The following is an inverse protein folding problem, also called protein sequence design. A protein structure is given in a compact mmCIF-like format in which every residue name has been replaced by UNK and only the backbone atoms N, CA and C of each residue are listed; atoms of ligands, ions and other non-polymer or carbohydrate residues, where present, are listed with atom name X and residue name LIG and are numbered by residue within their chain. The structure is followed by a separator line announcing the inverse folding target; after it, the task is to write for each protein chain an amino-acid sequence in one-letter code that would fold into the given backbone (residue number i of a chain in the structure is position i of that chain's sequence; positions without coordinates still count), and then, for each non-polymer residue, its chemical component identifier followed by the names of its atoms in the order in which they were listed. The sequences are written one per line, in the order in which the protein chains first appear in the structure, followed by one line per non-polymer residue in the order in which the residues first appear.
data_IF_737588615665
#
_entry.id   IF_737588615665
#
_cell.length_a   1.000
_cell.length_b   1.000
_cell.length_c   1.000
_cell.angle_alpha   90.00
_cell.angle_beta   90.00
_cell.angle_gamma   90.00
#
_symmetry.space_group_name_H-M   'P 1'
#
loop_
_entity.id
_entity.type
_entity.pdbx_description
1 polymer ?
#
# COMPACT_ATOMS: atom_id res chain seq x y z
N UNK A 1 -4.85 -13.25 25.02
CA UNK A 1 -5.10 -12.90 25.85
C UNK A 1 -5.24 -11.89 26.22
N UNK A 2 -6.32 -11.24 26.99
CA UNK A 2 -7.04 -10.08 27.09
C UNK A 2 -6.27 -8.67 27.86
N UNK A 3 -5.01 -9.67 28.46
CA UNK A 3 -3.98 -8.40 29.34
C UNK A 3 -2.90 -7.96 28.04
N UNK A 4 -2.56 -9.06 27.28
CA UNK A 4 -1.47 -8.83 26.04
C UNK A 4 -1.97 -8.24 25.53
N UNK A 5 -3.70 -8.72 25.12
CA UNK A 5 -3.86 -7.52 23.80
C UNK A 5 -3.60 -5.97 24.12
N UNK A 6 -4.36 -5.81 25.21
CA UNK A 6 -4.39 -4.49 25.92
C UNK A 6 -3.28 -3.88 26.06
N UNK A 7 -2.01 -4.63 26.04
CA UNK A 7 -0.75 -3.60 26.44
C UNK A 7 -0.41 -3.62 25.32
N UNK A 8 -0.75 -4.50 23.96
CA UNK A 8 -0.25 -3.83 22.95
C UNK A 8 -1.42 -2.75 21.95
N UNK A 9 -2.66 -2.65 22.11
CA UNK A 9 -3.04 -1.91 22.05
C UNK A 9 -2.71 -0.74 22.40
N UNK A 10 -1.99 -0.65 23.62
CA UNK A 10 -1.62 0.89 24.46
C UNK A 10 -0.11 1.65 23.87
N UNK A 11 0.49 0.04 23.26
CA UNK A 11 1.33 0.43 22.64
C UNK A 11 1.67 1.06 21.17
N UNK A 12 0.39 0.75 20.75
CA UNK A 12 0.23 1.35 19.28
C UNK A 12 -0.42 2.38 19.78
N UNK A 13 -1.12 2.53 20.90
CA UNK A 13 -1.32 4.12 20.38
C UNK A 13 -0.68 5.20 21.13
N UNK A 14 0.37 5.00 21.66
CA UNK A 14 1.62 5.68 21.94
C UNK A 14 2.35 5.73 20.68
N UNK A 15 2.93 4.73 19.88
CA UNK A 15 3.19 4.88 18.77
C UNK A 15 2.94 5.47 17.91
N UNK A 16 1.22 5.21 17.53
CA UNK A 16 0.52 6.25 16.54
C UNK A 16 0.80 7.74 16.87
N UNK A 17 0.30 8.35 18.06
CA UNK A 17 0.51 9.63 18.97
C UNK A 17 2.09 10.41 18.01
N UNK A 18 2.84 9.58 18.65
CA UNK A 18 4.41 9.81 18.49
C UNK A 18 4.73 10.20 16.70
N UNK A 19 4.35 9.01 16.22
CA UNK A 19 4.79 9.21 14.53
C UNK A 19 3.95 9.98 13.97
N UNK A 20 2.38 10.70 14.73
CA UNK A 20 1.52 11.55 14.22
C UNK A 20 2.24 13.16 14.28
N UNK A 21 3.30 13.00 15.86
CA UNK A 21 3.66 14.40 16.92
C UNK A 21 5.09 15.02 15.40
N UNK A 22 5.22 13.80 14.57
CA UNK A 22 6.75 13.84 13.70
C UNK A 22 6.05 14.38 12.18
N UNK A 23 4.78 14.37 11.77
CA UNK A 23 3.90 14.99 11.02
C UNK A 23 3.72 13.74 9.83
N UNK A 24 4.19 12.52 10.26
CA UNK A 24 3.95 11.38 9.25
C UNK A 24 3.18 11.07 8.90
N UNK A 25 1.65 11.14 9.16
CA UNK A 25 0.62 11.14 8.83
C UNK A 25 -0.60 12.05 8.32
N UNK A 26 0.42 13.21 8.28
CA UNK A 26 -0.34 14.66 8.01
C UNK A 26 -0.18 14.83 6.37
N UNK A 27 -1.88 15.14 6.00
CA UNK A 27 -2.44 14.84 4.47
C UNK A 27 -1.92 16.05 3.89
N UNK A 28 -1.12 16.91 4.10
CA UNK A 28 0.20 17.54 3.19
C UNK A 28 1.06 16.92 2.58
N UNK A 29 1.94 15.92 3.28
CA UNK A 29 2.36 14.43 2.81
C UNK A 29 2.55 13.99 2.28
N UNK A 30 0.71 13.65 1.74
CA UNK A 30 0.37 12.74 0.87
C UNK A 30 0.42 13.35 -0.66
N UNK A 31 1.00 12.63 -1.50
CA UNK A 31 1.19 12.44 -2.59
C UNK A 31 0.15 12.16 -3.52
N UNK A 32 -0.40 12.79 -4.57
CA UNK A 32 -1.32 12.29 -5.64
C UNK A 32 -0.75 11.30 -6.39
N UNK A 33 -2.00 10.59 -6.69
CA UNK A 33 -1.83 9.11 -7.43
C UNK A 33 -1.33 9.77 -8.75
N UNK A 34 -0.46 9.15 -9.50
CA UNK A 34 -0.81 9.53 -10.77
C UNK A 34 -2.25 8.56 -11.96
N UNK A 35 -2.53 9.40 -12.80
CA UNK A 35 -4.16 8.67 -13.05
C UNK A 35 -3.69 7.27 -13.97
N UNK A 36 -2.77 6.92 -14.47
CA UNK A 36 -2.33 6.00 -15.73
C UNK A 36 -1.01 5.42 -15.35
N UNK A 37 -0.91 4.85 -14.55
CA UNK A 37 0.52 4.74 -14.05
C UNK A 37 1.09 3.81 -15.34
N UNK A 38 2.37 3.62 -15.39
CA UNK A 38 3.10 3.09 -16.16
C UNK A 38 3.34 1.65 -16.09
N UNK A 39 3.98 1.74 -14.79
CA UNK A 39 4.48 0.33 -14.06
C UNK A 39 4.05 0.66 -12.41
N UNK A 40 3.24 -0.81 -11.70
CA UNK A 40 2.29 -0.95 -10.75
C UNK A 40 3.69 -1.76 -10.27
N UNK A 41 4.08 -1.35 -8.81
CA UNK A 41 5.06 -2.36 -7.74
C UNK A 41 4.03 -2.90 -6.71
N UNK A 42 4.50 -3.85 -6.75
CA UNK A 42 3.28 -4.54 -5.43
C UNK A 42 4.39 -5.55 -4.21
N UNK A 43 4.09 -4.98 -3.30
CA UNK A 43 4.77 -5.30 -1.81
C UNK A 43 3.44 -6.37 -1.20
N UNK A 44 4.24 -7.97 -1.47
CA UNK A 44 2.78 -8.67 -0.96
C UNK A 44 3.69 -10.04 -0.79
N UNK A 45 3.21 -11.11 -0.15
CA UNK A 45 3.39 -12.43 -0.15
C UNK A 45 3.34 -12.99 -1.70
N UNK A 46 4.43 -13.60 -2.19
CA UNK A 46 4.40 -13.89 -3.57
C UNK A 46 2.79 -15.90 -3.68
N UNK A 47 2.47 -15.93 -2.73
CA UNK A 47 1.61 -16.64 -2.68
C UNK A 47 0.22 -16.22 -2.06
N UNK A 48 -0.75 -17.24 -2.76
CA UNK A 48 -2.26 -17.14 -2.25
C UNK A 48 -3.19 -16.27 -2.78
N UNK A 49 -4.14 -15.97 -2.56
CA UNK A 49 -5.24 -15.37 -3.36
C UNK A 49 -4.99 -13.37 -3.37
N UNK A 50 -3.85 -13.05 -2.58
CA UNK A 50 -4.06 -11.11 -2.69
C UNK A 50 -3.05 -10.83 -3.84
N UNK A 51 -2.10 -11.69 -4.57
CA UNK A 51 -1.59 -11.07 -5.30
C UNK A 51 -2.28 -11.63 -6.76
N UNK A 52 -2.70 -12.62 -6.93
CA UNK A 52 -4.10 -13.30 -7.67
C UNK A 52 -4.93 -12.31 -8.28
N UNK A 53 -5.88 -11.93 -7.31
CA UNK A 53 -6.91 -10.69 -7.52
C UNK A 53 -6.42 -9.42 -7.92
N UNK A 54 -5.24 -8.85 -7.08
CA UNK A 54 -4.11 -7.90 -7.87
C UNK A 54 -4.50 -8.00 -9.01
N UNK A 55 -3.58 -9.13 -9.87
CA UNK A 55 -3.28 -9.15 -11.35
C UNK A 55 -4.26 -8.74 -11.91
N UNK A 56 -5.74 -10.03 -11.33
CA UNK A 56 -6.91 -9.86 -12.33
C UNK A 56 -7.05 -9.14 -12.37
N UNK A 57 -7.37 -7.99 -11.09
CA UNK A 57 -8.22 -7.01 -11.24
C UNK A 57 -7.56 -5.52 -12.16
N UNK A 58 -6.11 -5.80 -12.27
CA UNK A 58 -5.63 -4.91 -12.90
C UNK A 58 -5.55 -5.28 -14.53
N UNK A 59 -5.68 -6.17 -14.52
CA UNK A 59 -6.01 -7.15 -16.08
C UNK A 59 -7.19 -6.46 -16.98
N UNK A 60 -8.29 -6.55 -15.72
CA UNK A 60 -9.88 -6.42 -16.11
C UNK A 60 -9.58 -5.17 -16.53
N UNK A 61 -9.51 -4.20 -15.58
CA UNK A 61 -9.67 -2.65 -15.70
C UNK A 61 -8.44 -2.05 -16.62
N UNK A 62 -7.17 -2.13 -16.63
CA UNK A 62 -6.41 -1.82 -17.82
C UNK A 62 -5.35 -2.22 -17.70
N UNK A 63 -4.72 -3.38 -18.35
CA UNK A 63 -3.49 -4.16 -18.27
C UNK A 63 -2.25 -2.87 -18.46
N UNK A 64 -1.57 -3.17 -16.61
CA UNK A 64 -0.30 -2.62 -16.90
C UNK A 64 0.89 -3.58 -16.46
N UNK A 65 2.45 -3.29 -16.87
CA UNK A 65 3.21 -3.71 -15.87
C UNK A 65 3.27 -4.33 -14.45
N UNK A 66 3.31 -5.24 -13.83
CA UNK A 66 3.37 -5.34 -12.34
C UNK A 66 4.36 -5.86 -11.98
N UNK A 67 5.05 -5.18 -11.10
CA UNK A 67 6.73 -5.57 -10.33
C UNK A 67 6.26 -5.96 -8.88
N UNK A 68 6.37 -7.62 -8.94
CA UNK A 68 6.09 -8.10 -7.50
C UNK A 68 7.27 -8.09 -6.92
N UNK A 69 7.53 -7.29 -5.45
CA UNK A 69 8.47 -7.74 -4.78
C UNK A 69 8.43 -8.39 -3.50
N UNK A 70 8.87 -10.10 -3.50
CA UNK A 70 7.89 -10.66 -2.73
C UNK A 70 8.49 -11.02 -1.37
N UNK A 71 7.42 -10.84 -0.41
CA UNK A 71 7.84 -10.40 1.21
C UNK A 71 7.15 -11.53 2.06
N UNK A 72 7.48 -11.68 2.96
CA UNK A 72 6.43 -12.03 4.09
C UNK A 72 5.48 -11.16 4.67
N UNK A 73 4.28 -11.57 4.83
CA UNK A 73 3.37 -10.31 5.55
C UNK A 73 2.88 -10.44 6.43
N UNK A 74 3.77 -11.34 7.89
CA UNK A 74 2.95 -11.79 8.79
C UNK A 74 4.51 -12.56 9.67
N UNK A 75 4.60 -12.08 10.91
CA UNK A 75 5.72 -13.24 11.48
C UNK A 75 7.14 -12.06 11.68
N UNK A 76 8.06 -13.01 12.00
CA UNK A 76 9.55 -12.66 12.51
C UNK A 76 9.96 -12.33 10.86
N UNK A 77 10.73 -10.88 10.92
CA UNK A 77 11.01 -10.73 9.67
C UNK A 77 10.15 -10.17 8.54
N UNK A 78 9.06 -9.79 8.98
CA UNK A 78 8.11 -9.39 7.57
C UNK A 78 8.10 -7.97 7.61
N UNK A 79 8.26 -7.33 8.73
CA UNK A 79 8.36 -5.56 8.96
C UNK A 79 10.02 -5.58 8.02
N UNK A 80 10.62 -6.14 8.35
CA UNK A 80 12.14 -5.98 8.06
C UNK A 80 12.01 -6.24 6.14
N UNK A 81 12.13 -7.08 5.73
CA UNK A 81 11.43 -7.62 4.40
C UNK A 81 10.34 -6.14 4.08
N UNK A 82 9.07 -5.87 4.01
CA UNK A 82 8.32 -4.99 3.85
C UNK A 82 9.18 -3.61 3.71
N UNK A 83 9.63 -3.35 4.99
CA UNK A 83 10.44 -2.05 4.48
C UNK A 83 11.96 -1.81 3.40
N UNK A 84 12.14 -3.13 3.23
CA UNK A 84 13.48 -3.76 2.04
C UNK A 84 12.81 -3.02 1.07
N UNK A 85 11.90 -3.46 0.83
CA UNK A 85 10.89 -3.39 -0.44
C UNK A 85 10.64 -2.25 -0.93
N UNK A 86 10.10 -1.48 -0.11
CA UNK A 86 9.41 -0.35 -0.38
C UNK A 86 10.72 0.42 -0.65
N UNK A 87 11.77 0.39 -0.18
CA UNK A 87 13.69 1.01 -0.03
C UNK A 87 14.03 0.65 -1.73
N UNK A 88 13.61 -0.59 -1.51
CA UNK A 88 14.40 -1.28 -2.89
C UNK A 88 13.75 -0.86 -4.09
N UNK A 89 12.37 -0.94 -4.15
CA UNK A 89 11.67 0.01 -5.34
C UNK A 89 11.85 1.57 -5.77
N UNK A 90 12.24 2.36 -4.46
CA UNK A 90 13.08 3.46 -4.36
C UNK A 90 14.18 3.81 -5.04
N UNK A 91 15.05 2.94 -4.69
CA UNK A 91 15.91 2.73 -5.41
C UNK A 91 16.65 2.43 -6.70
N UNK A 92 15.48 2.12 -7.64
CA UNK A 92 15.71 2.01 -8.94
C UNK A 92 15.41 3.20 -9.78
N UNK A 93 16.46 3.15 -10.73
CA UNK A 93 16.24 4.19 -11.76
C UNK A 93 15.03 4.77 -11.92
N UNK A 94 15.01 6.10 -12.00
CA UNK A 94 13.76 6.84 -12.14
C UNK A 94 12.72 5.75 -13.55
N UNK A 95 13.28 5.91 -14.55
CA UNK A 95 12.78 4.78 -15.79
C UNK A 95 12.54 3.55 -15.57
N UNK A 96 13.12 2.90 -14.83
CA UNK A 96 12.12 1.57 -14.53
C UNK A 96 11.88 1.55 -12.89
N UNK A 97 11.57 2.04 -12.00
CA UNK A 97 10.83 2.05 -11.02
C UNK A 97 9.41 2.17 -11.45
N UNK A 98 8.62 1.59 -10.41
CA UNK A 98 7.33 1.79 -10.66
C UNK A 98 6.63 3.18 -10.13
N UNK A 99 5.86 4.12 -11.08
CA UNK A 99 4.91 4.65 -10.67
C UNK A 99 4.31 5.04 -9.23
N UNK A 100 3.77 3.76 -9.37
CA UNK A 100 2.54 3.30 -8.06
C UNK A 100 3.07 2.29 -7.04
N UNK A 101 2.88 2.42 -5.55
CA UNK A 101 3.12 1.33 -5.11
C UNK A 101 1.97 0.65 -4.60
N UNK A 102 1.91 -0.87 -4.45
CA UNK A 102 0.79 -1.27 -3.57
C UNK A 102 0.91 -1.88 -2.53
N UNK A 103 0.98 -1.71 -0.98
CA UNK A 103 1.20 -2.99 -0.27
C UNK A 103 0.10 -3.15 0.65
N UNK A 104 0.16 -4.53 0.54
CA UNK A 104 -1.23 -5.51 0.39
C UNK A 104 -0.80 -6.47 1.28
N UNK A 105 -2.06 -7.39 1.98
CA UNK A 105 -2.20 -8.08 2.35
C UNK A 105 -3.37 -8.76 3.01
N UNK A 106 -3.98 -9.84 2.70
CA UNK A 106 -5.17 -10.46 3.40
C UNK A 106 -5.87 -9.85 4.48
N UNK A 107 -6.98 -10.14 5.31
CA UNK A 107 -7.51 -9.70 6.41
C UNK A 107 -6.51 -10.75 7.92
N UNK A 108 -6.65 -10.18 8.61
CA UNK A 108 -5.84 -11.17 9.80
C UNK A 108 -6.54 -10.47 11.10
N UNK A 109 -6.12 -11.09 12.30
CA UNK A 109 -5.88 -10.40 13.60
C UNK A 109 -4.92 -9.40 13.56
N UNK A 110 -5.09 -8.55 14.87
CA UNK A 110 -4.35 -7.72 15.38
C UNK A 110 -2.84 -8.53 14.86
N UNK A 111 -2.36 -9.33 15.62
CA UNK A 111 -1.29 -9.80 15.85
C UNK A 111 -0.50 -10.24 14.46
N UNK A 112 -1.42 -10.43 13.60
CA UNK A 112 -1.23 -10.87 11.83
C UNK A 112 -0.94 -9.84 11.06
N UNK A 113 -1.48 -8.73 11.58
CA UNK A 113 -1.13 -7.35 10.66
C UNK A 113 -0.56 -6.51 11.44
N UNK A 114 0.58 -6.85 12.46
CA UNK A 114 1.79 -6.16 13.48
C UNK A 114 2.56 -5.93 12.55
N UNK A 115 3.37 -6.34 11.31
CA UNK A 115 4.35 -5.86 10.67
C UNK A 115 3.81 -4.67 10.20
N UNK A 116 2.84 -4.08 9.85
CA UNK A 116 1.84 -3.13 9.03
C UNK A 116 2.08 -2.06 10.74
N UNK A 117 2.35 -2.34 11.48
CA UNK A 117 2.14 -1.53 12.74
C UNK A 117 3.63 -0.90 13.06
N UNK A 118 4.45 -1.78 12.26
CA UNK A 118 5.78 -1.62 13.16
C UNK A 118 6.61 -0.03 12.34
N UNK A 119 7.70 1.05 13.06
CA UNK A 119 8.02 1.81 13.21
C UNK A 119 8.68 2.05 11.65
N UNK A 120 9.25 1.19 11.50
CA UNK A 120 10.51 0.97 10.43
C UNK A 120 9.99 0.66 8.86
N UNK A 121 8.48 0.25 8.72
CA UNK A 121 7.58 0.64 7.90
C UNK A 121 6.68 1.36 8.07
N UNK A 122 6.09 2.01 8.50
CA UNK A 122 5.39 3.32 8.75
C UNK A 122 6.31 4.64 8.22
N UNK A 123 7.66 4.34 8.90
CA UNK A 123 8.90 5.81 7.93
C UNK A 123 9.09 5.32 6.59
N UNK A 124 9.22 4.11 5.73
CA UNK A 124 9.66 3.82 4.38
C UNK A 124 8.19 4.29 3.65
N UNK A 125 7.47 3.79 4.19
CA UNK A 125 6.27 4.66 3.47
C UNK A 125 6.20 5.45 3.61
N UNK A 126 6.44 6.54 4.68
CA UNK A 126 6.33 8.13 4.36
C UNK A 126 7.53 8.69 3.50
N UNK A 127 8.08 7.93 4.02
CA UNK A 127 9.81 8.50 2.86
C UNK A 127 9.66 8.01 1.74
N UNK A 128 8.63 7.30 0.69
CA UNK A 128 8.53 6.60 -0.44
C UNK A 128 7.94 8.04 -1.12
N UNK A 129 9.05 8.17 -2.77
CA UNK A 129 8.90 9.04 -3.16
C UNK A 129 8.35 8.57 -4.28
N UNK A 130 7.46 7.09 -4.23
CA UNK A 130 6.77 6.46 -5.01
C UNK A 130 5.55 6.73 -4.17
N UNK A 131 3.99 6.97 -4.77
CA UNK A 131 2.83 6.55 -4.11
C UNK A 131 2.62 5.86 -3.60
N UNK A 132 1.85 5.30 -2.59
CA UNK A 132 2.14 4.20 -1.75
C UNK A 132 0.30 4.15 -0.96
N UNK A 133 -0.18 2.95 -2.27
CA UNK A 133 -1.50 2.77 -1.16
C UNK A 133 -1.47 1.32 -0.30
N UNK A 134 -2.32 1.40 0.73
CA UNK A 134 -1.93 0.71 1.77
C UNK A 134 -3.27 -0.20 1.48
N UNK A 135 -3.10 -1.28 1.49
CA UNK A 135 -4.16 -2.27 1.52
C UNK A 135 -4.18 -3.41 2.62
N UNK A 136 -4.03 -3.29 3.47
CA UNK A 136 -3.38 -4.24 4.44
C UNK A 136 -4.40 -4.74 5.39
N UNK A 137 -5.21 -3.87 5.88
CA UNK A 137 -6.75 -4.21 6.93
C UNK A 137 -8.35 -4.24 6.17
N UNK A 138 -8.72 -4.88 6.60
CA UNK A 138 -10.34 -4.27 6.76
C UNK A 138 -10.85 -2.88 7.07
N UNK A 139 -12.04 -2.43 6.18
CA UNK A 139 -12.49 -1.30 7.12
C UNK A 139 -12.64 -0.94 8.38
N UNK A 140 -12.07 -1.85 9.48
CA UNK A 140 -12.32 -1.86 10.68
C UNK A 140 -10.46 -1.80 11.54
N UNK A 141 -10.24 -2.78 10.86
CA UNK A 141 -8.95 -2.90 11.01
C UNK A 141 -7.86 -2.05 10.33
N UNK A 142 -7.61 -1.31 10.72
CA UNK A 142 -6.47 0.15 10.06
C UNK A 142 -5.35 0.30 10.66
N UNK A 143 -4.20 -0.27 10.50
CA UNK A 143 -2.82 -0.09 10.87
C UNK A 143 -1.78 1.51 10.84
N UNK A 144 -0.89 1.40 11.04
CA UNK A 144 -0.48 2.63 10.91
C UNK A 144 0.17 2.73 9.82
N UNK A 145 0.62 1.71 8.85
CA UNK A 145 1.14 1.85 7.52
C UNK A 145 0.06 2.88 6.65
N UNK A 146 -1.43 2.34 7.47
CA UNK A 146 -2.58 3.11 6.61
C UNK A 146 -2.49 4.49 7.03
N UNK A 147 -2.04 4.89 7.74
CA UNK A 147 -2.25 6.46 7.73
C UNK A 147 -0.68 6.88 7.39
N UNK A 148 -0.17 6.66 7.47
CA UNK A 148 1.44 6.90 6.44
C UNK A 148 1.03 6.73 5.10
N UNK A 149 0.59 6.18 4.40
CA UNK A 149 0.00 5.67 3.00
C UNK A 149 -0.35 7.04 2.15
N UNK A 150 -0.27 7.33 1.34
CA UNK A 150 -0.97 8.20 0.34
C UNK A 150 -2.49 8.03 0.08
N UNK A 151 -2.39 6.69 0.23
CA UNK A 151 -3.83 6.39 0.06
C UNK A 151 -4.46 4.80 0.47
N UNK A 152 -5.75 5.05 1.51
CA UNK A 152 -5.88 3.48 1.39
C UNK A 152 -6.91 2.67 0.96
N UNK A 153 -6.82 1.28 0.41
CA UNK A 153 -8.08 1.11 0.16
C UNK A 153 -8.78 -0.32 1.30
N UNK A 154 -9.97 -0.57 1.09
CA UNK A 154 -10.14 -1.82 2.08
C UNK A 154 -10.04 -2.96 1.60
N UNK A 155 -10.11 -3.26 0.59
CA UNK A 155 -9.47 -4.72 -0.02
C UNK A 155 -8.25 -4.35 -0.83
N UNK A 156 -7.36 -5.69 -0.98
CA UNK A 156 -6.40 -5.64 -2.32
C UNK A 156 -6.68 -5.30 -3.86
N UNK A 157 -8.26 -5.47 -3.67
CA UNK A 157 -9.08 -5.50 -5.43
C UNK A 157 -9.32 -4.40 -5.27
N UNK A 158 -9.69 -3.52 -4.24
CA UNK A 158 -10.34 -1.96 -4.10
C UNK A 158 -8.53 -1.46 -4.33
N UNK A 159 -7.05 -1.85 -3.87
CA UNK A 159 -6.51 -1.31 -4.34
C UNK A 159 -5.70 -1.04 -5.77
N UNK A 160 -6.15 -2.10 -6.63
CA UNK A 160 -6.03 -1.95 -7.69
C UNK A 160 -6.74 -1.08 -8.50
N UNK A 161 -8.49 -0.91 -7.63
CA UNK A 161 -9.27 -0.27 -8.55
C UNK A 161 -8.93 1.21 -8.46
N UNK A 162 -8.31 1.64 -7.56
CA UNK A 162 -7.42 2.62 -6.90
C UNK A 162 -6.26 3.24 -8.10
N UNK A 163 -5.72 2.04 -7.88
CA UNK A 163 -4.05 2.16 -9.15
C UNK A 163 -4.23 2.06 -10.69
N UNK A 164 -5.05 1.91 -11.30
CA UNK A 164 -5.91 2.24 -12.82
C UNK A 164 -7.29 2.29 -12.85
N UNK A 165 -7.29 3.14 -13.95
CA UNK A 165 -8.70 3.64 -14.57
C UNK A 165 -9.02 2.53 -15.20
N UNK A 166 -10.70 2.05 -15.19
CA UNK A 166 -11.21 1.38 -16.24
C UNK A 166 -11.46 1.88 -17.57
N UNK A 167 -11.07 0.59 -18.35
CA UNK A 167 -10.98 1.33 -20.28
C UNK A 167 -11.81 2.19 -20.42
N UNK A 168 -13.09 1.61 -19.84
CA UNK A 168 -14.35 2.23 -20.42
C UNK A 168 -14.55 4.16 -19.92
N UNK A 169 -13.80 4.50 -19.14
CA UNK A 169 -13.66 5.58 -18.29
C UNK A 169 -12.58 6.33 -19.10
N UNK A 170 -11.74 5.69 -19.36
CA UNK A 170 -10.31 6.60 -20.20
C UNK A 170 -10.74 6.61 -21.92
N UNK A 171 -11.66 5.77 -22.40
CA UNK A 171 -11.89 6.30 -23.37
C UNK A 171 -13.00 7.00 -23.44
N UNK A 172 -13.93 7.57 -22.68
CA UNK A 172 -14.66 8.74 -22.45
C UNK A 172 -14.08 9.85 -21.92
N UNK A 173 -12.96 9.70 -21.78
CA UNK A 173 -12.32 11.17 -21.63
C UNK A 173 -11.15 11.37 -22.68
N UNK A 174 -11.07 10.70 -23.34
CA UNK A 174 -10.46 10.54 -24.67
C UNK A 174 -11.42 11.62 -25.48
N UNK A 175 -12.63 11.09 -25.75
CA UNK A 175 -13.72 11.63 -26.33
C UNK A 175 -13.94 13.28 -26.10
N UNK A 176 -13.89 13.47 -24.44
CA UNK A 176 -14.27 14.94 -23.96
C UNK A 176 -12.79 15.96 -24.55
N UNK A 177 -11.84 15.49 -24.28
CA UNK A 177 -10.75 16.06 -24.97
C UNK A 177 -10.09 16.12 -26.36
N UNK A 178 -11.50 15.51 -27.18
CA UNK A 178 -11.51 16.57 -28.33
C UNK A 178 -12.37 17.17 -29.40
N UNK A 179 -13.25 17.04 -27.85
CA UNK A 179 -14.61 18.51 -28.07
C UNK A 179 -13.90 19.30 -28.12
N UNK A 180 -14.01 20.36 -29.15
CA UNK A 180 -13.74 21.86 -29.00
C UNK A 180 -14.26 22.51 -28.01
#
# INVERSE_FOLDING_TARGET
ELAGEGALLKMLEERKKKLAAEGLFAEERKKPLPFLPERIGVVTSPTGAVIRDILHRISDRFPRPVMLWPVRVQGDGAAAEITHAINGFNALPEGQRPDILIVARGGGSLEDLMAFNEENVVRAIAASQIPVISAVGHETDTTLADYAADRRAPTPTGAAEIAVPERLMLLARVEEDKTP
#
